data_IF_561748595110
#
_entry.id   IF_561748595110
#
_cell.length_a   1.000
_cell.length_b   1.000
_cell.length_c   1.000
_cell.angle_alpha   90.00
_cell.angle_beta   90.00
_cell.angle_gamma   90.00
#
_symmetry.space_group_name_H-M   'P 1'
#
loop_
_entity.id
_entity.type
_entity.pdbx_description
1 polymer ?
#
# COMPACT_ATOMS: atom_id res chain seq x y z
N UNK A 1 47.30 17.31 44.43
CA UNK A 1 49.15 16.51 43.62
C UNK A 1 48.73 15.60 42.71
N UNK A 2 48.51 16.42 41.39
CA UNK A 2 49.85 16.44 40.50
C UNK A 2 50.11 15.60 39.56
N UNK A 3 49.48 15.43 38.47
CA UNK A 3 50.21 15.52 37.10
C UNK A 3 50.90 13.98 36.78
N UNK A 4 50.90 13.23 35.53
CA UNK A 4 51.20 13.76 34.65
C UNK A 4 50.86 13.02 32.91
N UNK A 5 50.93 13.76 32.24
CA UNK A 5 50.58 13.38 30.45
C UNK A 5 52.04 13.33 30.03
N UNK A 6 52.19 11.82 29.42
CA UNK A 6 53.59 12.57 28.20
C UNK A 6 53.01 12.49 26.81
N UNK A 7 53.76 13.04 25.43
CA UNK A 7 53.65 13.77 24.48
C UNK A 7 53.28 13.67 23.24
N UNK A 8 53.09 14.33 22.56
CA UNK A 8 53.14 14.63 20.99
C UNK A 8 54.14 14.56 20.36
N UNK A 9 53.89 13.50 18.97
CA UNK A 9 55.04 13.80 18.11
C UNK A 9 54.31 14.40 16.81
N UNK A 10 54.71 15.36 16.13
CA UNK A 10 54.10 15.66 14.21
C UNK A 10 55.34 15.35 14.11
N UNK A 11 55.34 14.77 12.34
CA UNK A 11 55.34 15.83 11.58
C UNK A 11 55.20 15.23 9.76
N UNK A 12 55.03 15.45 9.15
CA UNK A 12 54.58 15.70 7.68
C UNK A 12 55.21 15.21 6.20
N UNK A 13 53.63 14.99 5.78
CA UNK A 13 53.84 14.45 4.42
C UNK A 13 53.59 15.67 3.23
N UNK A 14 54.15 16.23 2.27
CA UNK A 14 53.63 17.29 1.39
C UNK A 14 53.71 16.41 -0.06
N UNK A 15 52.50 17.08 -1.01
CA UNK A 15 52.29 17.28 -2.05
C UNK A 15 53.07 16.56 -3.45
N UNK A 16 52.10 16.01 -4.56
CA UNK A 16 52.52 16.53 -5.97
C UNK A 16 50.78 16.13 -6.12
N UNK A 17 50.65 17.15 -7.32
CA UNK A 17 50.62 17.53 -8.68
C UNK A 17 50.05 16.64 -9.60
N UNK A 18 48.65 17.07 -10.28
CA UNK A 18 48.72 18.07 -11.30
C UNK A 18 48.38 17.00 -12.44
N UNK A 19 47.36 16.83 -13.27
CA UNK A 19 47.52 16.59 -14.53
C UNK A 19 45.47 16.51 -15.47
N UNK A 20 45.36 17.32 -16.44
CA UNK A 20 44.02 16.95 -17.46
C UNK A 20 43.04 16.98 -17.41
N UNK A 21 43.00 18.16 -17.85
CA UNK A 21 41.69 18.73 -18.97
C UNK A 21 41.01 17.39 -20.06
N UNK A 22 39.68 17.03 -20.16
CA UNK A 22 39.56 16.61 -21.98
C UNK A 22 37.98 17.23 -21.04
N UNK A 23 37.87 18.08 -22.64
CA UNK A 23 36.47 17.87 -23.27
C UNK A 23 35.72 16.80 -23.24
N UNK A 24 34.95 16.53 -23.01
CA UNK A 24 33.85 15.31 -23.13
C UNK A 24 32.58 16.45 -23.52
N UNK A 25 32.46 16.35 -25.15
CA UNK A 25 31.44 16.51 -26.36
C UNK A 25 29.73 16.61 -25.68
N UNK A 26 29.79 17.35 -25.84
CA UNK A 26 27.92 16.99 -26.39
C UNK A 26 27.12 15.53 -26.16
N UNK A 27 26.44 16.39 -24.54
CA UNK A 27 25.07 15.69 -24.68
C UNK A 27 23.20 16.24 -25.27
N UNK A 28 23.69 16.64 -26.28
CA UNK A 28 22.52 17.01 -26.92
C UNK A 28 21.35 15.54 -27.24
N UNK A 29 20.84 15.00 -26.05
CA UNK A 29 20.03 14.02 -26.03
C UNK A 29 19.09 14.94 -25.61
N UNK A 30 18.13 15.34 -27.01
CA UNK A 30 16.95 16.20 -26.67
C UNK A 30 15.91 15.79 -25.32
N UNK A 31 15.56 16.83 -24.59
CA UNK A 31 14.68 17.03 -23.50
C UNK A 31 13.32 15.95 -23.87
N UNK A 32 12.68 15.61 -25.05
CA UNK A 32 11.64 15.03 -25.31
C UNK A 32 12.02 13.39 -24.81
N UNK A 33 13.25 12.75 -25.58
CA UNK A 33 13.25 11.32 -24.74
C UNK A 33 13.32 11.29 -23.73
N UNK A 34 14.00 11.43 -22.73
CA UNK A 34 13.68 11.74 -21.54
C UNK A 34 12.45 12.09 -20.32
N UNK A 35 11.51 12.44 -21.34
CA UNK A 35 10.32 12.74 -21.10
C UNK A 35 9.63 11.56 -21.08
N UNK A 36 9.37 10.91 -22.30
CA UNK A 36 9.12 9.93 -22.34
C UNK A 36 9.51 8.40 -21.54
N UNK A 37 10.60 7.90 -21.55
CA UNK A 37 11.37 7.20 -20.26
C UNK A 37 10.88 7.40 -19.37
N UNK A 38 10.69 9.03 -18.83
CA UNK A 38 10.33 8.96 -17.19
C UNK A 38 8.94 8.33 -16.80
N UNK A 39 7.98 8.75 -17.65
CA UNK A 39 6.32 8.43 -17.35
C UNK A 39 6.55 7.26 -17.29
N UNK A 40 6.80 6.63 -18.54
CA UNK A 40 7.11 4.99 -18.31
C UNK A 40 7.64 4.02 -17.34
N UNK A 41 8.57 4.86 -16.42
CA UNK A 41 9.39 4.35 -15.47
C UNK A 41 8.43 4.28 -14.25
N UNK A 42 7.38 5.62 -14.43
CA UNK A 42 6.54 6.09 -13.56
C UNK A 42 5.11 5.29 -13.30
N UNK A 43 4.91 5.21 -14.51
CA UNK A 43 3.47 4.06 -14.83
C UNK A 43 3.89 2.79 -14.35
N UNK A 44 5.15 2.37 -14.19
CA UNK A 44 5.27 0.70 -13.88
C UNK A 44 5.87 0.78 -12.91
N UNK A 45 6.09 1.81 -11.85
CA UNK A 45 6.19 1.85 -10.55
C UNK A 45 5.08 2.54 -9.89
N UNK A 46 4.26 3.09 -10.57
CA UNK A 46 2.33 2.81 -10.17
C UNK A 46 1.84 1.53 -9.78
N UNK A 47 2.18 0.65 -11.23
CA UNK A 47 1.25 -0.61 -11.44
C UNK A 47 1.59 -1.46 -9.98
N UNK A 48 3.33 -1.86 -10.42
CA UNK A 48 3.75 -2.28 -9.45
C UNK A 48 3.45 -1.86 -7.99
N UNK A 49 3.22 -0.88 -7.78
CA UNK A 49 2.89 0.01 -6.10
C UNK A 49 1.23 -0.48 -6.03
N UNK A 50 0.49 -0.93 -6.82
CA UNK A 50 -1.19 -1.02 -6.74
C UNK A 50 -1.38 -2.91 -6.52
N UNK A 51 -0.34 -3.55 -7.28
CA UNK A 51 -0.44 -4.65 -7.34
C UNK A 51 0.08 -5.16 -5.93
N UNK A 52 1.43 -5.04 -5.40
CA UNK A 52 1.71 -4.97 -3.82
C UNK A 52 0.44 -4.45 -2.78
N UNK A 53 0.08 -3.76 -3.22
CA UNK A 53 -1.10 -3.46 -1.89
C UNK A 53 -2.64 -4.06 -2.14
N UNK A 54 -2.59 -4.98 -3.29
CA UNK A 54 -3.88 -5.64 -3.20
C UNK A 54 -3.35 -7.29 -2.66
N UNK A 55 -1.98 -7.45 -3.12
CA UNK A 55 -1.25 -8.70 -2.48
C UNK A 55 -1.41 -8.74 -0.84
N UNK A 56 -0.95 -6.98 -0.39
CA UNK A 56 -0.54 -6.98 1.07
C UNK A 56 -2.01 -7.12 1.48
N UNK A 57 -2.93 -6.66 0.96
CA UNK A 57 -4.64 -6.56 1.56
C UNK A 57 -5.48 -7.81 0.87
N UNK A 58 -5.04 -9.14 0.39
CA UNK A 58 -5.63 -10.13 0.87
C UNK A 58 -4.57 -10.98 1.39
N UNK A 59 -3.25 -10.83 1.87
CA UNK A 59 -2.52 -11.13 3.44
C UNK A 59 -3.41 -10.76 4.43
N UNK A 60 -3.58 -9.41 4.39
CA UNK A 60 -4.56 -8.83 6.06
C UNK A 60 -5.23 -10.31 6.45
N UNK A 61 -6.21 -10.69 5.98
CA UNK A 61 -7.48 -11.69 6.27
C UNK A 61 -6.30 -13.11 7.27
N UNK A 62 -5.93 -13.56 6.77
CA UNK A 62 -4.90 -14.96 7.64
C UNK A 62 -4.43 -14.28 8.58
N UNK A 63 -3.74 -13.38 8.37
CA UNK A 63 -2.90 -11.99 9.52
C UNK A 63 -3.54 -12.13 10.77
N UNK A 64 -4.92 -11.26 10.39
CA UNK A 64 -5.50 -11.07 11.42
C UNK A 64 -6.44 -11.99 12.08
N UNK A 65 -6.22 -13.16 12.08
CA UNK A 65 -6.61 -14.66 12.67
C UNK A 65 -5.30 -14.93 13.31
N UNK A 66 -4.60 -15.06 12.59
CA UNK A 66 -3.06 -15.31 13.34
C UNK A 66 -2.55 -14.30 14.54
N UNK A 67 -2.76 -13.21 14.58
CA UNK A 67 -2.73 -12.18 15.46
C UNK A 67 -4.13 -12.49 16.77
N UNK A 68 -4.78 -12.51 16.52
CA UNK A 68 -6.00 -12.75 17.55
C UNK A 68 -5.63 -13.81 18.20
N UNK A 69 -5.64 -15.31 17.43
CA UNK A 69 -5.32 -16.78 18.28
C UNK A 69 -3.54 -16.32 18.85
N UNK A 70 -2.93 -16.10 18.17
CA UNK A 70 -1.63 -15.24 19.12
C UNK A 70 -1.19 -14.80 20.07
N UNK A 71 -2.83 -14.08 20.24
CA UNK A 71 -3.00 -12.80 21.52
C UNK A 71 -3.90 -13.93 22.24
N UNK A 72 -4.61 -14.78 22.63
CA UNK A 72 -5.47 -15.48 22.92
C UNK A 72 -4.27 -16.41 23.97
N UNK A 73 -3.06 -17.23 23.15
CA UNK A 73 -2.42 -18.45 23.62
C UNK A 73 -1.16 -17.87 23.56
N UNK A 74 -0.90 -16.50 23.73
CA UNK A 74 0.07 -15.90 24.99
C UNK A 74 1.20 -16.01 23.52
N UNK A 75 1.36 -16.72 22.85
CA UNK A 75 2.37 -16.77 21.23
C UNK A 75 2.83 -15.63 20.59
N UNK A 76 2.97 -14.18 21.10
CA UNK A 76 2.75 -13.39 20.56
C UNK A 76 4.37 -12.77 19.62
N UNK A 77 5.24 -13.94 19.87
CA UNK A 77 6.73 -13.19 19.19
C UNK A 77 6.74 -13.93 17.76
N UNK A 78 6.42 -14.71 17.36
CA UNK A 78 5.95 -15.10 15.92
C UNK A 78 5.22 -13.85 15.12
N UNK A 79 4.39 -13.12 15.26
CA UNK A 79 3.36 -12.32 14.50
C UNK A 79 4.18 -11.23 14.31
N UNK A 80 5.06 -10.80 15.23
CA UNK A 80 6.09 -9.59 14.48
C UNK A 80 6.31 -10.11 13.31
N UNK A 81 7.52 -11.15 13.18
CA UNK A 81 7.97 -10.88 12.25
C UNK A 81 7.61 -11.53 11.22
N UNK A 82 6.75 -12.05 10.90
CA UNK A 82 5.55 -11.98 9.68
C UNK A 82 5.10 -10.17 9.30
N UNK A 83 4.86 -9.63 10.23
CA UNK A 83 4.30 -8.05 10.05
C UNK A 83 5.22 -7.54 9.31
N UNK A 84 6.64 -7.62 10.19
CA UNK A 84 7.86 -6.94 9.64
C UNK A 84 7.98 -7.33 7.88
N UNK A 85 7.92 -8.86 7.22
CA UNK A 85 8.37 -9.44 5.75
C UNK A 85 6.82 -8.44 5.33
N UNK A 86 5.58 -8.80 5.44
CA UNK A 86 4.79 -7.77 5.14
C UNK A 86 4.74 -6.16 4.54
N UNK A 87 5.45 -5.91 5.99
CA UNK A 87 5.68 -4.54 5.59
C UNK A 87 6.85 -3.89 4.64
N UNK A 88 8.09 -4.77 4.96
CA UNK A 88 9.12 -4.82 3.36
C UNK A 88 8.39 -4.84 2.10
N UNK A 89 7.49 -5.79 1.98
CA UNK A 89 6.92 -5.94 1.01
C UNK A 89 5.87 -4.84 0.10
N UNK A 90 5.38 -4.38 1.16
CA UNK A 90 5.48 -2.98 0.79
C UNK A 90 5.89 -1.59 0.33
N UNK A 91 7.34 -1.56 1.18
CA UNK A 91 8.70 -1.29 0.92
C UNK A 91 8.63 0.31 2.04
N UNK A 92 7.78 -0.09 3.04
CA UNK A 92 7.70 0.56 4.10
C UNK A 92 8.73 -0.23 5.29
N UNK A 93 10.24 0.37 4.70
CA UNK A 93 11.44 -0.08 5.53
C UNK A 93 12.08 1.44 7.01
N UNK A 94 11.08 0.95 8.00
CA UNK A 94 12.61 0.61 9.30
C UNK A 94 12.29 -0.08 10.49
N UNK A 95 12.59 -0.98 11.17
CA UNK A 95 12.38 -1.68 12.31
C UNK A 95 12.77 -1.09 13.57
N UNK A 96 11.78 0.32 13.88
CA UNK A 96 12.41 1.00 15.12
C UNK A 96 11.19 0.44 16.43
N UNK A 97 12.45 0.31 17.44
CA UNK A 97 12.42 -0.26 18.62
C UNK A 97 11.41 -0.85 19.04
N UNK A 98 11.51 -1.98 19.83
CA UNK A 98 10.98 -2.85 20.36
C UNK A 98 10.04 -2.77 22.08
N UNK A 99 8.78 -2.02 21.44
CA UNK A 99 8.34 -2.31 22.79
C UNK A 99 6.86 -3.10 22.48
N UNK A 100 7.20 -4.38 23.26
CA UNK A 100 5.99 -5.31 23.75
C UNK A 100 4.91 -4.48 23.72
N UNK A 101 4.06 -5.07 22.47
CA UNK A 101 2.44 -4.31 23.18
C UNK A 101 1.59 -5.10 24.08
N UNK A 102 0.52 -4.54 24.82
CA UNK A 102 0.06 -5.05 25.74
C UNK A 102 -1.03 -6.03 25.01
N UNK A 103 -1.52 -7.29 25.43
CA UNK A 103 -2.59 -8.49 24.89
C UNK A 103 -3.83 -7.84 24.18
N UNK A 104 -4.15 -6.85 25.10
CA UNK A 104 -5.65 -6.37 24.50
C UNK A 104 -5.12 -5.19 23.41
N UNK A 105 -4.12 -4.67 23.02
CA UNK A 105 -4.02 -3.90 22.06
C UNK A 105 -3.58 -5.06 20.72
N UNK A 106 -2.97 -6.08 21.06
CA UNK A 106 -2.92 -6.82 19.85
C UNK A 106 -3.92 -7.72 19.45
N UNK A 107 -5.00 -7.74 20.48
CA UNK A 107 -6.45 -8.32 20.05
C UNK A 107 -6.96 -7.62 19.11
N UNK A 108 -7.21 -6.19 19.63
CA UNK A 108 -7.68 -4.68 19.00
C UNK A 108 -7.29 -4.85 17.63
N UNK A 109 -5.99 -4.77 17.56
CA UNK A 109 -5.50 -4.67 16.13
C UNK A 109 -5.28 -5.97 15.59
N UNK A 110 -5.38 -7.13 15.50
CA UNK A 110 -5.80 -8.19 14.85
C UNK A 110 -7.30 -8.49 14.69
N UNK A 111 -7.93 -8.09 15.17
CA UNK A 111 -9.65 -7.64 15.10
C UNK A 111 -9.81 -6.50 13.79
N UNK A 112 -9.26 -5.68 14.17
CA UNK A 112 -9.01 -4.07 12.99
C UNK A 112 -8.45 -4.85 11.79
N UNK A 113 -7.32 -5.79 12.12
CA UNK A 113 -6.69 -5.95 10.64
C UNK A 113 -7.52 -7.47 9.95
N UNK A 114 -8.63 -8.01 10.56
CA UNK A 114 -9.33 -8.59 10.12
C UNK A 114 -10.53 -8.28 9.60
N UNK A 115 -11.29 -7.44 10.20
CA UNK A 115 -12.37 -6.54 9.54
C UNK A 115 -11.61 -6.15 7.80
N UNK A 116 -10.37 -5.10 8.24
CA UNK A 116 -10.05 -3.85 6.83
C UNK A 116 -9.59 -5.17 5.98
N UNK A 117 -9.28 -6.55 6.27
CA UNK A 117 -8.67 -7.50 5.25
C UNK A 117 -10.19 -8.07 4.53
N UNK A 118 -11.14 -7.96 4.93
CA UNK A 118 -12.59 -8.34 4.83
C UNK A 118 -12.75 -7.75 3.57
N UNK A 119 -12.76 -6.24 3.86
CA UNK A 119 -12.90 -4.78 2.97
C UNK A 119 -12.16 -4.90 1.77
N UNK A 120 -10.67 -5.51 2.54
CA UNK A 120 -9.84 -5.22 1.04
C UNK A 120 -10.77 -6.43 0.39
N UNK A 121 -10.76 -7.54 1.00
CA UNK A 121 -11.12 -8.64 -0.55
C UNK A 121 -12.69 -8.04 -1.10
N UNK A 122 -13.40 -7.37 -0.38
CA UNK A 122 -14.68 -6.55 -0.52
C UNK A 122 -14.37 -5.48 -2.13
N UNK A 123 -13.48 -4.82 -1.43
CA UNK A 123 -12.86 -3.79 -2.63
C UNK A 123 -12.11 -4.80 -4.03
N UNK A 124 -11.76 -5.91 -3.69
CA UNK A 124 -10.97 -6.61 -4.88
C UNK A 124 -11.84 -7.17 -5.52
N UNK A 125 -12.80 -7.69 -4.80
CA UNK A 125 -13.93 -8.41 -5.60
C UNK A 125 -14.47 -7.08 -6.43
N UNK A 126 -14.79 -5.70 -5.69
CA UNK A 126 -15.89 -4.94 -6.52
C UNK A 126 -14.64 -4.39 -7.89
N UNK A 127 -13.62 -4.19 -7.83
CA UNK A 127 -12.18 -3.62 -8.73
C UNK A 127 -12.50 -4.84 -10.19
N UNK A 128 -12.34 -6.50 -9.08
CA UNK A 128 -12.74 -7.25 -10.43
C UNK A 128 -13.95 -6.66 -11.21
N UNK A 129 -15.28 -6.64 -10.63
CA UNK A 129 -16.27 -6.52 -11.14
C UNK A 129 -16.42 -5.52 -12.55
N UNK A 130 -15.25 -4.05 -11.67
CA UNK A 130 -15.70 -3.20 -12.21
C UNK A 130 -14.97 -2.71 -13.56
N UNK A 131 -13.78 -3.76 -13.51
CA UNK A 131 -13.12 -4.27 -14.79
C UNK A 131 -13.96 -5.34 -15.82
N UNK A 132 -14.40 -5.92 -15.01
CA UNK A 132 -15.29 -7.05 -16.44
C UNK A 132 -16.40 -6.52 -16.52
N UNK A 133 -17.15 -5.49 -15.98
CA UNK A 133 -18.24 -4.73 -16.46
C UNK A 133 -18.29 -3.76 -16.85
N UNK A 134 -17.19 -2.99 -16.90
CA UNK A 134 -16.62 -1.51 -17.41
C UNK A 134 -16.22 -2.18 -18.58
N UNK A 135 -14.55 -1.92 -18.97
CA UNK A 135 -14.07 -1.73 -19.98
C UNK A 135 -14.63 -3.04 -21.31
N UNK A 136 -14.80 -4.61 -20.73
CA UNK A 136 -15.07 -5.44 -20.75
C UNK A 136 -17.03 -5.94 -21.05
N UNK A 137 -17.57 -4.81 -20.54
CA UNK A 137 -18.88 -4.72 -20.83
C UNK A 137 -19.61 -5.56 -22.21
N UNK A 138 -18.81 -5.20 -23.17
CA UNK A 138 -19.25 -5.41 -24.61
C UNK A 138 -18.45 -7.26 -24.37
N UNK A 139 -17.76 -7.67 -24.56
CA UNK A 139 -17.46 -8.45 -24.23
C UNK A 139 -18.20 -9.83 -23.43
N UNK A 140 -18.87 -9.10 -22.48
CA UNK A 140 -19.49 -10.16 -21.66
C UNK A 140 -20.93 -9.97 -21.53
N UNK A 141 -21.66 -9.73 -21.98
CA UNK A 141 -22.81 -8.87 -22.61
C UNK A 141 -23.06 -8.77 -23.66
N UNK A 142 -24.28 -9.52 -24.57
CA UNK A 142 -24.27 -10.27 -26.26
C UNK A 142 -25.53 -9.57 -26.16
N UNK A 143 -26.38 -9.58 -25.54
CA UNK A 143 -27.58 -9.60 -25.68
C UNK A 143 -28.61 -8.48 -26.53
N UNK A 144 -30.09 -8.15 -26.68
CA UNK A 144 -30.60 -7.30 -26.87
C UNK A 144 -30.97 -6.18 -26.16
N UNK A 145 -29.98 -4.98 -26.93
CA UNK A 145 -30.52 -4.02 -25.94
C UNK A 145 -31.29 -2.96 -25.92
N UNK A 146 -32.47 -3.23 -24.67
CA UNK A 146 -33.62 -2.69 -24.50
C UNK A 146 -33.49 -1.52 -24.34
N UNK A 147 -34.72 -0.96 -24.17
CA UNK A 147 -35.30 0.85 -23.87
C UNK A 147 -34.70 1.21 -22.66
N UNK A 148 -34.75 0.01 -21.90
CA UNK A 148 -34.21 0.97 -19.92
C UNK A 148 -32.51 0.36 -19.67
N UNK A 149 -31.69 0.33 -20.81
CA UNK A 149 -30.47 -0.01 -20.78
C UNK A 149 -30.20 1.35 -20.88
N UNK A 150 -29.14 1.28 -19.62
CA UNK A 150 -28.19 2.45 -18.96
C UNK A 150 -27.19 2.62 -20.14
N UNK A 151 -27.18 3.87 -20.92
CA UNK A 151 -26.43 4.01 -22.61
C UNK A 151 -27.26 4.26 -23.14
N UNK A 152 -28.77 3.58 -23.63
CA UNK A 152 -29.35 3.78 -24.73
C UNK A 152 -29.12 2.51 -25.42
N UNK A 153 -30.46 1.99 -26.41
CA UNK A 153 -30.62 1.23 -26.62
C UNK A 153 -30.14 0.02 -27.86
N UNK A 154 -28.60 0.74 -27.71
CA UNK A 154 -27.44 0.42 -28.39
C UNK A 154 -25.96 -0.12 -27.87
N UNK A 155 -25.28 -1.01 -28.24
CA UNK A 155 -24.39 -1.94 -27.78
C UNK A 155 -23.84 -0.36 -26.76
N UNK A 156 -22.92 0.02 -28.15
CA UNK A 156 -21.84 1.17 -28.11
C UNK A 156 -22.10 1.99 -27.09
N UNK A 157 -23.80 2.23 -26.73
CA UNK A 157 -24.18 3.53 -25.78
C UNK A 157 -23.93 2.46 -24.51
N UNK A 158 -24.70 1.82 -24.03
CA UNK A 158 -24.32 0.93 -22.96
C UNK A 158 -22.96 0.39 -22.19
N UNK A 159 -22.31 -0.06 -23.74
CA UNK A 159 -20.80 -0.14 -23.15
C UNK A 159 -19.88 1.16 -22.59
N UNK A 160 -20.41 2.41 -23.50
CA UNK A 160 -19.65 4.04 -23.15
C UNK A 160 -19.93 3.89 -21.80
N UNK A 161 -21.11 3.72 -21.59
CA UNK A 161 -21.72 3.97 -19.94
C UNK A 161 -21.24 3.75 -18.85
N UNK A 162 -21.12 2.36 -18.89
CA UNK A 162 -20.40 1.01 -18.24
C UNK A 162 -18.40 1.33 -18.15
N UNK A 163 -17.67 2.08 -19.36
CA UNK A 163 -16.73 2.19 -19.07
C UNK A 163 -16.40 3.39 -18.72
N UNK A 164 -17.48 4.69 -18.78
CA UNK A 164 -17.64 5.70 -18.22
C UNK A 164 -17.57 5.68 -16.44
N UNK A 165 -18.05 4.92 -15.98
CA UNK A 165 -17.91 4.79 -14.60
C UNK A 165 -17.30 4.07 -13.92
N UNK A 166 -16.41 2.93 -14.90
CA UNK A 166 -15.56 1.81 -14.62
C UNK A 166 -14.48 2.26 -14.46
N UNK A 167 -13.96 3.86 -15.36
CA UNK A 167 -12.75 4.15 -15.76
C UNK A 167 -12.28 5.07 -14.49
N UNK A 168 -13.24 5.99 -13.62
CA UNK A 168 -12.95 6.71 -12.32
C UNK A 168 -12.84 5.76 -11.19
N UNK A 169 -13.33 4.41 -11.40
CA UNK A 169 -13.98 3.86 -10.34
C UNK A 169 -12.47 3.11 -9.71
N UNK A 170 -11.85 2.20 -10.91
CA UNK A 170 -10.82 1.43 -10.78
C UNK A 170 -9.72 2.11 -10.16
N UNK A 171 -9.40 3.17 -10.47
CA UNK A 171 -7.99 3.80 -9.83
C UNK A 171 -8.55 4.13 -8.39
N UNK A 172 -9.99 4.79 -7.87
CA UNK A 172 -10.20 4.98 -6.60
C UNK A 172 -10.55 4.04 -6.00
N UNK A 173 -10.92 2.75 -6.16
CA UNK A 173 -10.55 1.53 -5.74
C UNK A 173 -9.07 1.14 -5.50
N UNK A 174 -8.16 1.05 -5.99
CA UNK A 174 -6.31 1.17 -6.28
C UNK A 174 -6.42 1.81 -5.60
N UNK A 175 -6.42 3.28 -4.97
CA UNK A 175 -6.07 3.90 -4.00
C UNK A 175 -6.84 3.27 -2.91
N UNK A 176 -7.55 3.28 -2.46
CA UNK A 176 -8.48 2.65 -0.84
C UNK A 176 -7.25 1.77 -0.76
N UNK A 177 -7.44 0.68 -1.26
CA UNK A 177 -6.60 -0.50 -1.06
C UNK A 177 -5.15 0.24 -0.61
N UNK A 178 -4.82 0.62 -1.38
CA UNK A 178 -3.38 1.43 -1.09
C UNK A 178 -3.39 1.79 0.21
N UNK A 179 -4.38 2.73 0.46
CA UNK A 179 -4.46 3.96 1.48
C UNK A 179 -4.64 2.61 3.24
N UNK A 180 -5.43 1.78 3.00
CA UNK A 180 -5.67 0.78 3.95
C UNK A 180 -4.54 0.18 4.48
N UNK A 181 -3.57 -0.67 3.56
CA UNK A 181 -2.25 -0.91 3.13
C UNK A 181 -1.37 0.21 4.31
N UNK A 182 -1.09 1.56 3.67
CA UNK A 182 -0.28 2.15 4.38
C UNK A 182 -0.76 2.13 5.66
N UNK A 183 -2.38 2.79 5.89
CA UNK A 183 -2.42 3.10 7.57
C UNK A 183 -2.43 1.77 8.07
N UNK A 184 -3.03 0.59 7.98
CA UNK A 184 -2.15 -0.45 8.58
C UNK A 184 -1.02 -0.78 8.77
N UNK A 185 0.08 -0.52 7.91
CA UNK A 185 1.57 -0.68 8.17
C UNK A 185 1.77 0.77 9.38
N UNK A 186 1.28 1.79 9.19
CA UNK A 186 1.83 3.24 10.25
C UNK A 186 0.82 2.79 11.30
N UNK A 187 -0.01 1.93 11.67
CA UNK A 187 -0.88 1.58 12.99
C UNK A 187 0.45 0.45 13.57
N UNK A 188 0.45 -0.74 12.87
CA UNK A 188 1.44 -1.32 13.07
C UNK A 188 2.97 -0.99 14.10
N UNK A 189 4.00 0.08 12.68
CA UNK A 189 4.45 0.72 13.53
C UNK A 189 4.36 1.37 14.75
N UNK A 190 2.98 2.30 14.78
CA UNK A 190 2.92 2.92 16.41
C UNK A 190 2.71 1.84 17.33
N UNK A 191 2.31 0.63 17.22
CA UNK A 191 1.94 -0.17 18.50
C UNK A 191 2.97 -0.54 18.40
N UNK A 192 4.46 -0.81 17.85
CA UNK A 192 5.49 -1.67 18.11
C UNK A 192 6.28 -0.33 18.91
N UNK A 193 5.75 1.13 18.89
CA UNK A 193 6.78 2.32 19.22
C UNK A 193 7.44 2.87 19.00
N UNK A 194 7.21 3.06 17.07
CA UNK A 194 7.75 3.75 16.08
C UNK A 194 7.29 5.33 16.69
N UNK A 195 7.23 6.54 16.48
CA UNK A 195 6.88 7.27 16.13
C UNK A 195 6.08 7.99 14.86
N UNK A 196 4.76 7.20 14.71
CA UNK A 196 4.34 7.29 13.96
C UNK A 196 2.63 8.63 14.44
N UNK A 197 2.04 9.47 13.65
CA UNK A 197 1.39 9.95 13.81
C UNK A 197 0.01 9.39 14.21
N UNK A 198 -0.46 10.31 15.41
CA UNK A 198 -1.31 9.94 16.38
C UNK A 198 -2.33 9.43 15.79
N UNK A 199 -2.94 10.05 14.68
CA UNK A 199 -4.51 10.02 14.07
C UNK A 199 -4.62 8.46 13.56
N UNK A 200 -3.29 7.61 13.01
CA UNK A 200 -3.88 6.44 12.49
C UNK A 200 -4.14 5.63 13.51
N UNK A 201 -4.53 5.90 14.74
CA UNK A 201 -5.37 4.67 15.40
C UNK A 201 -6.90 5.55 15.08
N UNK A 202 -7.39 6.92 15.57
CA UNK A 202 -8.93 7.17 15.09
C UNK A 202 -9.33 6.47 13.80
N UNK A 203 -8.28 7.24 12.88
CA UNK A 203 -8.72 6.28 11.35
C UNK A 203 -8.64 5.06 11.65
N UNK A 204 -8.30 4.19 11.70
CA UNK A 204 -8.27 3.04 11.72
C UNK A 204 -9.63 1.98 12.32
N UNK A 205 -10.16 3.26 13.39
CA UNK A 205 -10.99 2.74 14.23
C UNK A 205 -12.20 2.75 13.38
N UNK A 206 -12.39 3.92 12.94
CA UNK A 206 -12.92 4.74 11.95
C UNK A 206 -13.43 4.29 10.82
N UNK A 207 -12.62 3.41 10.22
CA UNK A 207 -12.47 2.97 8.87
C UNK A 207 -13.07 0.95 9.12
N UNK A 208 -12.58 0.76 10.73
CA UNK A 208 -13.37 -0.61 11.03
C UNK A 208 -14.68 -0.78 11.14
N UNK A 209 -15.12 0.46 11.92
CA UNK A 209 -17.13 0.35 12.24
C UNK A 209 -17.44 0.84 10.83
N UNK A 210 -16.83 1.90 10.02
CA UNK A 210 -17.04 1.72 8.55
C UNK A 210 -17.34 0.60 7.87
N UNK A 211 -16.16 -0.06 8.42
CA UNK A 211 -15.91 -1.84 7.17
C UNK A 211 -17.17 -2.39 7.52
N UNK A 212 -18.02 -2.67 9.10
CA UNK A 212 -18.78 -3.43 9.94
C UNK A 212 -20.27 -2.84 9.47
N UNK A 213 -20.32 -1.89 9.19
CA UNK A 213 -21.06 -1.42 8.82
C UNK A 213 -21.69 -1.28 7.04
N UNK A 214 -20.57 -1.45 6.08
CA UNK A 214 -21.07 -1.79 5.19
C UNK A 214 -20.72 -3.46 4.72
N UNK A 215 -20.49 -4.08 5.54
CA UNK A 215 -20.55 -5.67 4.91
C UNK A 215 -22.02 -5.74 5.81
N UNK A 216 -22.62 -5.05 6.86
CA UNK A 216 -24.13 -5.92 7.53
C UNK A 216 -24.70 -5.05 6.43
N UNK A 217 -24.42 -4.01 5.70
CA UNK A 217 -25.35 -3.37 5.16
C UNK A 217 -25.82 -4.21 3.86
N UNK A 218 -24.57 -4.79 3.64
CA UNK A 218 -24.75 -5.40 2.27
C UNK A 218 -24.88 -6.77 2.17
N UNK A 219 -25.13 -7.62 3.51
CA UNK A 219 -25.57 -8.56 4.16
C UNK A 219 -27.34 -8.49 3.78
N UNK A 220 -27.92 -7.11 4.00
CA UNK A 220 -29.18 -7.09 4.13
C UNK A 220 -29.89 -6.37 2.90
N UNK A 221 -28.62 -6.91 1.93
CA UNK A 221 -29.59 -6.38 0.37
C UNK A 221 -29.05 -7.71 -0.64
N UNK A 222 -28.25 -8.76 -0.01
CA UNK A 222 -28.53 -10.10 -1.10
C UNK A 222 -28.96 -10.92 -0.35
#
# INVERSE_FOLDING_TARGET
>A
MTNSLPPTSATPGTRSAAGGGTTSAANRRGPVAGRAAGKDRRRRGLVGRVVRAVGYGVMLVPMGVGAMVGAVVGRGDGVHERWRRLGRFLGAAEAVRLRRPGRVALFLHGFSSLVLGVVCWFLVMMLVLAVVRGPFYGFVEHGPYGPGTWGGPTKAGAWAAHAAIAVPLIPLLGFGLRGIALLQAATVRRLYGSRTAWWTIPVTAALTLAGLVLLYSWTQQV
#
